data_IF_862630414299
#
_entry.id   IF_862630414299
#
_cell.length_a   1.000
_cell.length_b   1.000
_cell.length_c   1.000
_cell.angle_alpha   90.00
_cell.angle_beta   90.00
_cell.angle_gamma   90.00
#
_symmetry.space_group_name_H-M   'P 1'
#
loop_
_entity.id
_entity.type
_entity.pdbx_description
1 polymer ?
#
# COMPACT_ATOMS: atom_id res chain seq x y z
N UNK A 1 10.01 0.02 8.35
CA UNK A 1 9.52 0.09 7.38
C UNK A 1 9.95 1.84 6.52
N UNK A 2 9.24 2.53 7.02
CA UNK A 2 9.56 4.11 6.41
C UNK A 2 11.03 4.34 5.96
N UNK A 3 11.95 4.00 7.24
CA UNK A 3 13.58 4.45 7.26
C UNK A 3 13.77 3.24 5.94
N UNK A 4 13.66 2.28 5.78
CA UNK A 4 13.97 1.44 4.29
C UNK A 4 13.59 1.81 3.00
N UNK A 5 12.44 2.58 2.96
CA UNK A 5 11.67 3.39 1.98
C UNK A 5 12.98 4.46 1.64
N UNK A 6 13.05 5.44 2.53
CA UNK A 6 13.71 6.08 2.84
C UNK A 6 15.25 6.48 1.80
N UNK A 7 16.04 5.19 2.91
CA UNK A 7 17.21 5.00 2.02
C UNK A 7 16.87 4.06 0.95
N UNK A 8 16.10 3.99 0.36
CA UNK A 8 16.10 3.25 -1.21
C UNK A 8 15.64 4.13 -2.19
N UNK A 9 15.16 4.95 -1.96
CA UNK A 9 14.65 6.66 -2.43
C UNK A 9 16.18 7.16 -2.40
N UNK A 10 16.87 7.20 -1.68
CA UNK A 10 18.38 8.02 -1.29
C UNK A 10 19.02 7.37 -2.23
N UNK A 11 19.59 5.81 -1.86
CA UNK A 11 20.38 5.52 -3.32
C UNK A 11 19.75 5.00 -4.67
N UNK A 12 18.85 5.24 -4.55
CA UNK A 12 18.26 5.95 -6.32
C UNK A 12 18.17 7.08 -6.47
N UNK A 13 18.70 8.26 -6.17
CA UNK A 13 18.78 9.31 -5.92
C UNK A 13 17.27 10.25 -6.22
N UNK A 14 16.13 9.63 -5.68
CA UNK A 14 14.97 10.00 -5.76
C UNK A 14 14.18 11.02 -4.91
N UNK A 15 14.69 11.33 -3.49
CA UNK A 15 15.20 12.21 -2.33
C UNK A 15 13.88 13.28 -2.50
N UNK A 16 14.74 14.06 -3.42
CA UNK A 16 13.59 15.63 -4.02
C UNK A 16 12.19 15.33 -4.55
N UNK A 17 11.99 14.18 -5.17
CA UNK A 17 10.71 13.41 -5.81
C UNK A 17 9.86 12.61 -4.93
N UNK A 18 10.12 12.31 -3.74
CA UNK A 18 9.35 11.12 -3.16
C UNK A 18 9.03 12.01 -1.35
N UNK A 19 7.76 12.12 -1.15
CA UNK A 19 7.27 12.42 -0.14
C UNK A 19 6.68 11.23 0.93
N UNK A 20 7.22 11.42 1.80
CA UNK A 20 6.63 9.77 2.60
C UNK A 20 5.56 10.17 4.01
N UNK A 21 4.56 9.91 4.21
CA UNK A 21 4.11 10.12 5.00
C UNK A 21 3.36 8.61 6.22
N UNK A 22 3.69 9.14 7.59
CA UNK A 22 3.71 8.34 8.68
C UNK A 22 2.22 8.23 9.18
N UNK A 23 1.03 7.89 8.67
CA UNK A 23 0.12 8.12 8.84
C UNK A 23 -1.35 7.11 8.50
N UNK A 24 -2.80 7.37 8.69
CA UNK A 24 -3.38 6.64 7.81
C UNK A 24 -3.29 7.04 6.44
N UNK A 25 -4.04 6.59 5.53
CA UNK A 25 -4.31 7.69 4.05
C UNK A 25 -5.73 8.63 4.31
N UNK A 26 -6.55 7.76 5.32
CA UNK A 26 -7.87 8.87 5.68
C UNK A 26 -7.67 9.88 6.08
N UNK A 27 -6.44 10.32 6.70
CA UNK A 27 -5.61 11.26 7.61
C UNK A 27 -4.88 12.51 5.98
N UNK A 28 -4.54 12.01 5.35
CA UNK A 28 -3.79 12.09 4.12
C UNK A 28 -4.05 13.48 3.37
N UNK A 29 -3.82 14.82 3.95
CA UNK A 29 -4.53 15.49 2.43
C UNK A 29 -3.71 16.21 1.85
N UNK A 30 -3.22 15.72 0.61
CA UNK A 30 -2.50 16.19 -0.54
C UNK A 30 -2.96 17.86 -0.98
N UNK A 31 -2.24 18.53 -0.99
CA UNK A 31 -2.11 20.06 -2.04
C UNK A 31 -2.89 19.49 -3.12
N UNK A 32 -2.57 18.65 -4.13
CA UNK A 32 -3.14 18.62 -5.01
C UNK A 32 -3.45 17.09 -5.51
N UNK A 33 -4.78 16.89 -6.40
CA UNK A 33 -5.14 15.27 -7.03
C UNK A 33 -3.94 14.34 -7.31
N UNK A 34 -3.97 13.22 -7.03
CA UNK A 34 -2.93 12.37 -8.24
C UNK A 34 -3.28 11.91 -9.28
N UNK A 35 -2.55 11.49 -10.60
CA UNK A 35 -2.93 10.77 -11.51
C UNK A 35 -2.90 9.55 -11.63
N UNK A 36 -2.36 9.06 -10.98
CA UNK A 36 -2.52 8.15 -10.53
C UNK A 36 -2.00 6.96 -8.86
N UNK A 37 -2.95 6.25 -8.34
CA UNK A 37 -2.39 5.53 -7.10
C UNK A 37 -1.94 4.10 -7.28
N UNK A 38 -1.10 3.37 -6.70
CA UNK A 38 -1.07 1.74 -6.69
C UNK A 38 -1.34 1.94 -5.39
N UNK A 39 -1.82 0.97 -4.84
CA UNK A 39 -1.92 -0.17 -3.47
C UNK A 39 -1.83 -1.70 -3.85
N UNK A 40 -0.21 -1.83 -3.30
CA UNK A 40 0.25 -3.24 -3.68
C UNK A 40 0.38 -3.86 -1.91
N UNK A 41 -0.27 -5.06 -2.28
CA UNK A 41 -0.11 -6.05 -1.07
C UNK A 41 -0.24 -5.25 0.14
N UNK A 42 -1.37 -4.17 0.33
CA UNK A 42 -2.15 -3.84 1.48
C UNK A 42 -2.94 -3.79 1.69
N UNK A 43 -4.71 -3.74 1.04
CA UNK A 43 -5.22 -3.46 1.60
C UNK A 43 -6.37 -5.23 2.17
N UNK A 44 -5.40 -6.29 2.09
CA UNK A 44 -5.86 -7.18 2.86
C UNK A 44 -5.32 -7.45 4.34
N UNK A 45 -4.41 -6.59 5.00
CA UNK A 45 -4.20 -6.00 6.16
C UNK A 45 -5.59 -5.13 6.79
N UNK A 46 -6.11 -4.72 6.05
CA UNK A 46 -6.98 -3.96 6.57
C UNK A 46 -8.35 -4.71 7.04
N UNK A 47 -8.79 -4.49 8.40
CA UNK A 47 -9.56 -5.56 9.12
C UNK A 47 -10.89 -4.55 9.10
N UNK A 48 -11.96 -5.75 8.74
CA UNK A 48 -13.64 -5.27 8.72
C UNK A 48 -14.05 -4.15 7.46
N UNK A 49 -15.71 -4.17 7.14
CA UNK A 49 -15.60 -3.88 5.61
C UNK A 49 -15.23 -2.46 5.60
N UNK A 50 -16.27 -1.48 6.72
CA UNK A 50 -16.49 -0.14 6.57
C UNK A 50 -14.32 0.73 6.44
N UNK A 51 -13.56 -0.06 7.36
CA UNK A 51 -12.21 0.36 7.85
C UNK A 51 -11.99 0.18 5.93
N UNK A 52 -11.77 -0.84 5.43
CA UNK A 52 -11.83 -1.08 3.99
C UNK A 52 -12.47 -0.43 2.65
N UNK A 53 -13.53 0.14 3.10
CA UNK A 53 -14.12 1.09 2.40
C UNK A 53 -13.78 2.12 2.56
N UNK A 54 -13.53 2.95 3.72
CA UNK A 54 -12.99 4.05 3.87
C UNK A 54 -11.42 4.15 2.90
N UNK A 55 -10.56 3.09 3.26
CA UNK A 55 -9.55 2.89 2.71
C UNK A 55 -9.47 3.68 0.62
N UNK A 56 -10.46 2.43 0.45
CA UNK A 56 -10.83 2.90 -0.83
C UNK A 56 -11.31 4.28 -1.62
N UNK A 57 -12.15 4.64 -0.48
CA UNK A 57 -12.03 6.12 -0.75
C UNK A 57 -11.65 6.92 -0.99
N UNK A 58 -10.71 7.44 0.18
CA UNK A 58 -9.56 7.95 -0.07
C UNK A 58 -8.59 7.64 -0.66
N UNK A 59 -8.40 6.65 -1.40
CA UNK A 59 -7.54 6.70 -2.46
C UNK A 59 -8.31 7.30 -3.42
N UNK A 60 -9.51 6.64 -3.95
CA UNK A 60 -10.47 7.71 -4.88
C UNK A 60 -10.33 8.65 -5.09
N UNK A 61 -10.90 9.72 -3.61
CA UNK A 61 -10.74 11.18 -3.18
C UNK A 61 -9.73 11.42 -3.83
N UNK A 62 -8.65 11.41 -3.88
CA UNK A 62 -7.31 11.99 -4.31
C UNK A 62 -6.60 11.29 -5.19
N UNK A 63 -7.65 11.23 -6.37
CA UNK A 63 -7.28 11.10 -7.74
C UNK A 63 -7.91 11.77 -8.32
N UNK A 64 -7.01 12.52 -9.50
CA UNK A 64 -7.91 13.26 -10.78
C UNK A 64 -9.41 12.16 -11.04
N UNK A 65 -10.37 13.19 -11.99
CA UNK A 65 -11.20 12.45 -12.50
C UNK A 65 -10.50 11.78 -13.86
N UNK A 66 -10.84 10.39 -13.81
CA UNK A 66 -9.67 9.47 -15.28
C UNK A 66 -9.07 9.58 -14.38
N UNK A 67 -8.11 9.52 -13.27
CA UNK A 67 -6.85 8.88 -12.91
C UNK A 67 -7.02 7.23 -12.50
N UNK A 68 -5.72 6.43 -12.67
CA UNK A 68 -5.48 5.59 -12.48
C UNK A 68 -5.42 4.66 -11.19
N UNK A 69 -5.90 3.82 -10.78
CA UNK A 69 -5.62 2.51 -9.71
C UNK A 69 -4.97 1.37 -9.87
N UNK A 70 -3.91 1.28 -9.47
CA UNK A 70 -3.35 -0.13 -9.62
C UNK A 70 -3.12 -0.84 -8.30
N UNK A 71 -3.97 -2.13 -8.35
CA UNK A 71 -4.01 -2.94 -6.78
C UNK A 71 -3.74 -4.42 -7.26
N UNK A 72 -2.95 -4.99 -6.29
CA UNK A 72 -2.49 -6.17 -5.85
C UNK A 72 -3.16 -6.55 -4.58
N UNK A 73 -3.83 -7.43 -4.55
CA UNK A 73 -4.13 -8.00 -3.00
C UNK A 73 -3.67 -9.52 -2.75
N UNK A 74 -3.92 -9.95 -1.59
CA UNK A 74 -4.09 -11.59 -1.72
C UNK A 74 -5.32 -11.87 -1.12
N UNK A 75 -6.04 -12.48 -1.56
CA UNK A 75 -7.65 -12.76 -1.73
C UNK A 75 -7.25 -14.59 -1.30
N UNK A 76 -8.39 -14.50 -0.72
CA UNK A 76 -9.02 -16.09 -0.16
C UNK A 76 -10.14 -16.13 0.92
N UNK A 77 -9.78 -17.31 1.31
CA UNK A 77 -10.78 -17.44 2.82
C UNK A 77 -9.44 -17.51 3.40
N UNK A 78 -9.52 -16.46 4.61
CA UNK A 78 -8.21 -16.50 5.80
C UNK A 78 -8.11 -17.73 6.58
N UNK A 79 -9.38 -18.04 6.36
CA UNK A 79 -9.54 -19.79 7.55
C UNK A 79 -8.82 -20.71 6.70
N UNK A 80 -8.62 -20.29 5.56
CA UNK A 80 -7.92 -21.84 4.63
C UNK A 80 -6.73 -22.04 5.15
N UNK A 81 -6.25 -23.54 5.19
CA UNK A 81 -4.90 -23.73 4.90
C UNK A 81 -4.12 -22.83 3.97
N UNK A 82 -4.61 -22.92 2.75
CA UNK A 82 -4.43 -22.50 1.57
C UNK A 82 -4.04 -21.61 1.84
N UNK A 83 -5.13 -19.93 2.01
CA UNK A 83 -4.24 -18.98 2.59
C UNK A 83 -3.36 -18.59 3.29
N UNK A 84 -3.27 -19.59 4.36
CA UNK A 84 -1.83 -19.51 5.57
C UNK A 84 -0.85 -19.54 4.70
N UNK A 85 -0.92 -20.43 3.46
CA UNK A 85 0.45 -20.48 2.45
C UNK A 85 1.04 -19.99 2.09
N UNK A 86 -0.16 -19.14 1.28
CA UNK A 86 -0.27 -18.22 0.40
C UNK A 86 0.45 -16.86 1.08
N UNK A 87 -0.12 -16.43 2.26
CA UNK A 87 0.19 -15.44 2.88
C UNK A 87 1.70 -15.47 3.46
N UNK A 88 2.12 -17.18 3.99
CA UNK A 88 3.49 -17.40 4.29
C UNK A 88 4.44 -17.17 3.54
N UNK A 89 3.97 -17.57 1.65
CA UNK A 89 4.95 -17.45 0.66
C UNK A 89 5.55 -15.37 0.75
N UNK A 90 4.86 -15.22 0.39
CA UNK A 90 4.47 -13.96 0.41
C UNK A 90 5.50 -13.27 1.10
N UNK A 91 4.97 -13.26 2.74
CA UNK A 91 5.92 -12.75 3.83
C UNK A 91 7.63 -13.36 3.82
N UNK A 92 7.81 -14.50 3.13
CA UNK A 92 9.33 -14.87 3.02
C UNK A 92 10.20 -14.45 1.75
N UNK A 93 8.93 -14.28 0.60
CA UNK A 93 9.25 -13.15 -0.35
C UNK A 93 9.75 -11.51 -0.01
N UNK A 94 8.95 -11.05 1.20
CA UNK A 94 9.72 -9.92 0.97
C UNK A 94 10.49 -9.91 2.48
N UNK A 95 10.62 -10.40 2.94
CA UNK A 95 11.81 -11.02 3.89
C UNK A 95 12.97 -10.87 3.29
N UNK A 96 13.18 -11.86 1.69
CA UNK A 96 14.59 -11.90 1.29
C UNK A 96 14.96 -10.83 0.65
N UNK A 97 14.08 -9.61 -0.10
CA UNK A 97 14.22 -7.78 -0.21
C UNK A 97 14.63 -7.13 0.92
N UNK A 98 15.01 -7.61 2.34
CA UNK A 98 15.72 -7.18 3.37
C UNK A 98 14.15 -6.20 3.65
N UNK A 99 12.72 -6.26 3.69
CA UNK A 99 12.23 -5.92 4.67
C UNK A 99 11.67 -6.88 5.60
N UNK A 100 12.06 -6.48 6.82
CA UNK A 100 11.82 -7.03 7.81
C UNK A 100 10.14 -6.36 8.98
#
# INVERSE_FOLDING_TARGET
MLNACQNRAAEAGMENRVTFCNGRLQEYQPLSLFDAASSVFVAHFIKGREEKLAYFRSIAANLKPGGLLVLADLFGDKSSPDFSRLLHTWLLSYASHGVS
#
